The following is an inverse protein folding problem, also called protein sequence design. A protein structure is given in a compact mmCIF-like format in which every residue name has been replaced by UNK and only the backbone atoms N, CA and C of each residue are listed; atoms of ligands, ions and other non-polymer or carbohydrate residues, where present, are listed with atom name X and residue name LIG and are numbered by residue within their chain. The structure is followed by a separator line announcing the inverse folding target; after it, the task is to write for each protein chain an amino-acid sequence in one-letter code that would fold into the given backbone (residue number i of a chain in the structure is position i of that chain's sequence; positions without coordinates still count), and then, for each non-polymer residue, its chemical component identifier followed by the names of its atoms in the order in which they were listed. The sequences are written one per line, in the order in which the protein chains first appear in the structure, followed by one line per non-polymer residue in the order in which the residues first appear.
data_IF_759329043169
#
_entry.id   IF_759329043169
#
_cell.length_a   1.000
_cell.length_b   1.000
_cell.length_c   1.000
_cell.angle_alpha   90.00
_cell.angle_beta   90.00
_cell.angle_gamma   90.00
#
_symmetry.space_group_name_H-M   'P 1'
#
loop_
_entity.id
_entity.type
_entity.pdbx_description
1 polymer ?
#
# COMPACT_ATOMS: atom_id res chain seq x y z
N UNK A 1 3.58 21.19 4.59
CA UNK A 1 3.23 21.08 5.91
C UNK A 1 2.27 20.04 6.14
N UNK A 2 2.64 19.02 7.21
CA UNK A 2 1.92 17.54 7.71
C UNK A 2 0.53 18.65 8.90
N UNK A 3 -0.55 18.06 8.69
CA UNK A 3 -1.26 18.08 9.67
C UNK A 3 -0.98 17.05 10.78
N UNK A 4 -1.24 17.06 11.99
CA UNK A 4 -1.50 16.01 12.94
C UNK A 4 -2.59 15.45 12.74
N UNK A 5 -3.09 13.98 13.48
CA UNK A 5 -4.17 13.06 13.18
C UNK A 5 -5.64 14.25 14.22
N UNK A 6 -5.06 14.36 15.40
CA UNK A 6 -5.77 15.16 16.00
C UNK A 6 -6.52 16.14 15.46
N UNK A 7 -5.68 17.31 14.65
CA UNK A 7 -6.23 18.83 13.62
C UNK A 7 -7.42 18.03 13.22
N UNK A 8 -6.72 16.49 12.50
CA UNK A 8 -8.14 16.48 11.36
C UNK A 8 -9.37 15.66 11.49
N UNK A 9 -9.45 15.14 12.92
CA UNK A 9 -10.06 14.75 13.85
C UNK A 9 -11.12 15.78 14.25
N UNK A 10 -10.55 17.03 15.20
CA UNK A 10 -11.14 18.21 15.10
C UNK A 10 -11.92 18.45 14.07
N UNK A 11 -10.69 19.04 12.96
CA UNK A 11 -11.54 19.16 11.64
C UNK A 11 -13.03 18.63 11.10
N UNK A 12 -12.86 17.29 10.53
CA UNK A 12 -13.66 16.40 10.53
C UNK A 12 -14.88 16.41 11.30
N UNK A 13 -15.12 16.25 12.66
CA UNK A 13 -15.71 16.78 13.99
C UNK A 13 -16.73 18.26 13.57
N UNK A 14 -15.92 18.64 13.39
CA UNK A 14 -16.56 20.37 12.96
C UNK A 14 -17.23 20.52 11.73
N UNK A 15 -16.90 19.60 10.97
CA UNK A 15 -17.87 19.32 9.69
C UNK A 15 -19.16 19.02 9.67
N UNK A 16 -19.06 17.31 10.86
CA UNK A 16 -19.92 17.00 11.02
C UNK A 16 -21.25 17.85 11.85
N UNK A 17 -20.55 18.95 12.59
CA UNK A 17 -21.29 19.96 12.87
C UNK A 17 -22.44 20.76 12.27
N UNK A 18 -21.04 21.39 11.53
CA UNK A 18 -21.32 22.73 10.75
C UNK A 18 -21.80 22.32 9.42
N UNK A 19 -21.85 20.98 8.79
CA UNK A 19 -22.13 20.55 7.30
C UNK A 19 -21.47 21.42 6.27
N UNK A 20 -20.59 22.69 6.78
CA UNK A 20 -19.76 23.56 5.93
C UNK A 20 -18.12 22.84 5.83
N UNK A 21 -17.70 22.86 4.71
CA UNK A 21 -16.13 23.28 4.62
C UNK A 21 -15.36 24.38 5.08
N UNK A 22 -16.29 25.84 4.03
CA UNK A 22 -16.03 26.87 4.13
C UNK A 22 -15.63 27.32 6.48
N UNK A 23 -17.20 27.26 6.81
CA UNK A 23 -17.09 27.14 8.21
C UNK A 23 -16.20 26.78 8.49
N UNK A 24 -15.56 25.25 8.57
CA UNK A 24 -14.86 24.38 9.45
C UNK A 24 -13.30 25.46 9.01
N UNK A 25 -13.08 25.69 7.91
CA UNK A 25 -11.85 26.61 7.53
C UNK A 25 -12.06 27.93 8.35
N UNK A 26 -13.19 28.95 8.31
CA UNK A 26 -13.08 30.24 8.82
C UNK A 26 -12.87 30.10 10.00
N UNK A 27 -13.27 28.89 10.76
CA UNK A 27 -13.04 28.87 12.61
C UNK A 27 -12.11 28.25 12.65
N UNK A 28 -11.36 27.34 12.29
CA UNK A 28 -9.94 26.92 12.80
C UNK A 28 -8.67 27.49 11.71
N UNK A 29 -8.50 28.16 10.94
CA UNK A 29 -8.15 29.01 10.12
C UNK A 29 -7.34 27.88 9.12
N UNK A 30 -7.56 26.45 9.20
CA UNK A 30 -7.04 25.48 8.90
C UNK A 30 -8.31 24.81 8.33
N UNK A 31 -8.14 23.26 7.71
CA UNK A 31 -7.21 23.03 6.57
C UNK A 31 -7.12 24.24 5.26
N UNK A 32 -6.82 23.33 3.76
CA UNK A 32 -6.99 23.97 2.71
C UNK A 32 -8.77 23.20 2.55
N UNK A 33 -9.22 23.85 1.73
CA UNK A 33 -10.78 22.69 0.92
C UNK A 33 -10.07 21.31 0.72
N UNK A 34 -9.10 21.37 0.01
CA UNK A 34 -8.60 20.27 -1.05
C UNK A 34 -8.10 19.08 0.36
N UNK A 35 -7.82 19.69 1.15
CA UNK A 35 -7.38 18.66 2.59
C UNK A 35 -8.99 18.27 2.95
N UNK A 36 -9.61 18.87 3.01
CA UNK A 36 -11.10 18.56 3.82
C UNK A 36 -11.70 17.60 2.72
N UNK A 37 -11.79 17.73 1.46
CA UNK A 37 -12.04 16.76 0.52
C UNK A 37 -11.65 15.54 0.95
N UNK A 38 -10.56 15.70 0.77
CA UNK A 38 -9.67 14.56 1.05
C UNK A 38 -9.81 13.55 2.30
N UNK A 39 -10.14 14.23 3.37
CA UNK A 39 -10.27 13.96 4.76
C UNK A 39 -11.67 13.31 4.64
N UNK A 40 -12.51 13.72 4.38
CA UNK A 40 -14.02 13.47 4.16
C UNK A 40 -13.82 11.92 2.90
N UNK A 41 -13.31 12.43 1.87
CA UNK A 41 -13.40 10.93 0.99
C UNK A 41 -12.62 9.73 1.60
N UNK A 42 -11.30 9.97 2.68
CA UNK A 42 -10.62 8.64 3.18
C UNK A 42 -11.44 8.17 4.51
N UNK A 43 -12.28 9.12 4.42
CA UNK A 43 -13.12 8.89 6.66
C UNK A 43 -13.34 7.24 6.60
N UNK A 44 -14.15 6.74 5.77
CA UNK A 44 -15.00 5.24 5.66
C UNK A 44 -14.18 4.29 5.03
N UNK A 45 -12.81 5.47 4.07
CA UNK A 45 -11.98 3.60 3.41
C UNK A 45 -11.33 3.50 4.33
N UNK A 46 -11.79 2.30 4.66
CA UNK A 46 -11.00 1.26 5.23
C UNK A 46 -9.34 1.41 4.02
N UNK A 47 -8.26 1.74 4.78
CA UNK A 47 -7.10 1.57 4.59
C UNK A 47 -6.89 0.12 4.18
N UNK A 48 -7.68 -0.34 3.39
CA UNK A 48 -6.81 -1.85 2.90
C UNK A 48 -5.49 -1.89 2.10
N UNK A 49 -4.32 -1.87 3.33
CA UNK A 49 -2.96 -2.02 3.45
C UNK A 49 -3.01 -3.22 2.35
N UNK A 50 -3.38 -3.37 1.07
CA UNK A 50 -2.67 -4.77 0.48
C UNK A 50 -1.66 -5.70 1.13
N UNK A 51 -1.65 -5.96 1.93
CA UNK A 51 -1.33 -7.22 3.26
C UNK A 51 -0.35 -7.90 1.98
N UNK A 52 0.74 -7.33 0.85
CA UNK A 52 2.14 -7.86 0.35
C UNK A 52 2.44 -8.81 2.09
N UNK A 53 2.26 -10.17 1.69
CA UNK A 53 2.66 -10.93 3.12
C UNK A 53 4.00 -11.69 2.85
N UNK A 54 4.64 -10.42 2.77
CA UNK A 54 6.01 -10.67 3.19
C UNK A 54 7.04 -11.36 4.50
N UNK A 55 5.80 -12.35 4.75
CA UNK A 55 6.10 -13.05 5.95
C UNK A 55 7.74 -13.94 5.81
N UNK A 56 8.71 -13.21 6.20
CA UNK A 56 10.41 -14.33 6.01
C UNK A 56 9.73 -15.65 6.90
N UNK A 57 8.95 -16.36 6.47
CA UNK A 57 8.85 -17.62 6.75
C UNK A 57 9.62 -18.60 6.46
N UNK A 58 10.18 -19.63 7.16
CA UNK A 58 11.40 -20.46 6.88
C UNK A 58 11.21 -21.72 5.62
N UNK A 59 9.80 -21.47 5.15
CA UNK A 59 9.51 -22.02 3.90
C UNK A 59 9.58 -20.98 3.14
N UNK A 60 10.11 -19.70 3.02
CA UNK A 60 9.85 -18.66 2.19
C UNK A 60 10.56 -17.70 2.18
N UNK A 61 11.80 -17.70 2.48
CA UNK A 61 12.60 -16.55 2.24
C UNK A 61 12.44 -15.07 1.40
N UNK A 62 12.71 -14.04 1.94
CA UNK A 62 11.73 -12.51 1.32
C UNK A 62 13.19 -12.94 0.28
N UNK A 63 15.04 -13.20 0.72
CA UNK A 63 15.89 -13.43 -0.07
C UNK A 63 16.57 -15.06 -0.47
N UNK A 64 15.51 -15.52 -1.62
CA UNK A 64 16.12 -16.47 -1.74
C UNK A 64 17.91 -16.49 -2.14
N UNK A 65 18.55 -17.87 -1.45
CA UNK A 65 19.82 -18.60 -2.10
C UNK A 65 20.22 -18.16 -3.33
N UNK A 66 21.24 -17.81 -3.96
CA UNK A 66 21.88 -18.03 -5.07
C UNK A 66 21.66 -19.67 -5.94
N UNK A 67 22.17 -20.17 -5.28
CA UNK A 67 20.94 -21.46 -6.14
C UNK A 67 19.70 -21.75 -6.52
N UNK A 68 19.00 -20.94 -5.68
CA UNK A 68 17.48 -20.86 -6.08
C UNK A 68 17.06 -19.94 -7.03
N UNK A 69 17.82 -18.85 -7.11
CA UNK A 69 17.56 -17.43 -7.75
C UNK A 69 18.19 -18.27 -9.46
N UNK A 70 19.19 -18.74 -9.65
CA UNK A 70 20.05 -19.60 -10.49
C UNK A 70 18.74 -19.97 -11.49
N UNK A 71 18.74 -21.37 -10.18
CA UNK A 71 17.51 -22.06 -11.09
C UNK A 71 15.79 -22.04 -11.63
N UNK A 72 15.56 -20.87 -10.59
CA UNK A 72 13.86 -20.28 -10.96
C UNK A 72 14.68 -19.70 -12.42
N UNK A 73 15.83 -18.77 -12.98
CA UNK A 73 16.19 -17.94 -13.95
C UNK A 73 16.08 -19.21 -15.31
N UNK A 74 16.90 -20.34 -15.04
CA UNK A 74 16.96 -21.31 -15.79
C UNK A 74 15.46 -22.17 -16.67
N UNK A 75 14.66 -22.36 -15.73
CA UNK A 75 13.50 -22.96 -15.97
C UNK A 75 12.54 -21.73 -16.89
N UNK A 76 12.99 -20.15 -15.97
CA UNK A 76 12.26 -19.26 -16.60
C UNK A 76 12.48 -18.98 -18.29
N UNK A 77 14.19 -18.62 -18.62
CA UNK A 77 14.14 -18.39 -19.95
C UNK A 77 15.11 -19.39 -20.65
N UNK A 78 15.86 -20.25 -20.05
CA UNK A 78 16.56 -21.63 -20.62
C UNK A 78 15.42 -22.41 -21.40
N UNK A 79 14.74 -22.65 -20.61
CA UNK A 79 13.67 -23.89 -20.13
C UNK A 79 11.95 -23.25 -21.13
N UNK A 80 11.83 -22.37 -20.76
CA UNK A 80 10.61 -21.19 -21.41
C UNK A 80 9.78 -22.10 -20.78
N UNK A 81 9.75 -22.26 -19.43
CA UNK A 81 8.35 -22.21 -18.66
C UNK A 81 7.81 -21.28 -18.40
N UNK A 82 6.00 -21.19 -17.76
CA UNK A 82 5.71 -20.26 -17.45
C UNK A 82 5.85 -19.63 -16.24
N UNK A 83 6.26 -18.30 -16.11
CA UNK A 83 6.77 -17.58 -15.36
C UNK A 83 5.51 -17.04 -13.99
N UNK A 84 4.37 -17.45 -14.55
CA UNK A 84 3.17 -17.66 -13.42
C UNK A 84 3.47 -18.89 -12.79
N UNK A 85 3.51 -20.17 -13.43
CA UNK A 85 3.57 -21.27 -12.63
C UNK A 85 4.94 -21.27 -12.09
N UNK A 86 5.75 -20.74 -12.26
CA UNK A 86 7.12 -20.73 -11.51
C UNK A 86 6.69 -19.89 -10.30
N UNK A 87 6.38 -18.68 -10.13
CA UNK A 87 5.76 -17.56 -9.56
C UNK A 87 4.93 -18.31 -8.06
N UNK A 88 4.18 -18.89 -8.83
CA UNK A 88 3.42 -20.07 -7.82
C UNK A 88 3.96 -21.47 -7.22
N UNK A 89 4.51 -21.88 -7.47
CA UNK A 89 5.51 -22.91 -7.11
C UNK A 89 6.82 -22.41 -6.29
N UNK A 90 7.33 -21.42 -6.17
CA UNK A 90 8.22 -21.05 -5.57
C UNK A 90 7.55 -19.86 -4.50
N UNK A 91 6.98 -19.49 -4.59
CA UNK A 91 6.13 -18.38 -4.08
C UNK A 91 6.69 -17.00 -3.97
N UNK A 92 7.29 -16.91 -5.08
CA UNK A 92 8.21 -15.72 -5.60
C UNK A 92 7.29 -14.63 -7.04
N UNK A 93 7.21 -14.01 -6.45
CA UNK A 93 6.09 -12.62 -7.46
C UNK A 93 6.97 -12.45 -8.75
N UNK A 94 6.17 -12.71 -9.76
CA UNK A 94 6.57 -12.33 -11.04
C UNK A 94 7.91 -10.86 -11.55
N UNK A 95 7.06 -10.27 -10.84
CA UNK A 95 8.02 -9.03 -10.70
C UNK A 95 9.72 -9.12 -10.26
N UNK A 96 9.59 -9.90 -8.92
CA UNK A 96 10.28 -10.22 -7.90
C UNK A 96 11.86 -11.35 -8.98
N UNK A 97 10.72 -12.05 -9.97
CA UNK A 97 11.72 -12.85 -10.80
C UNK A 97 12.12 -12.39 -11.99
N UNK A 98 11.77 -11.08 -12.24
CA UNK A 98 11.88 -10.52 -13.56
C UNK A 98 12.98 -9.05 -13.04
N UNK A 99 13.67 -9.47 -11.54
CA UNK A 99 14.11 -8.35 -11.77
C UNK A 99 15.89 -9.13 -11.03
N UNK A 100 15.88 -10.71 -10.97
CA UNK A 100 16.66 -11.04 -10.57
C UNK A 100 17.81 -11.31 -12.07
#
# INVERSE_FOLDING_TARGET
MSFTEEEKKKALQLYDETGSIAKVIHNLGYPSRQNMYTWIKNRNIEKKHKEYSFTNSPNHRIHPSLETKLEILHRCFEEGEDIKSISEEYGYSRTSIYSW
#
